data_IF_669852711016
#
_entry.id   IF_669852711016
#
_cell.length_a   1.000
_cell.length_b   1.000
_cell.length_c   1.000
_cell.angle_alpha   90.00
_cell.angle_beta   90.00
_cell.angle_gamma   90.00
#
_symmetry.space_group_name_H-M   'P 1'
#
loop_
_entity.id
_entity.type
_entity.pdbx_description
1 polymer ?
#
# COMPACT_ATOMS: atom_id res chain seq x y z
N UNK A 1 -10.89 -5.29 -6.98
CA UNK A 1 -10.11 -4.63 -7.13
C UNK A 1 -11.52 -3.23 -6.13
N UNK A 2 -10.68 -2.52 -5.08
CA UNK A 2 -11.34 -1.84 -4.40
C UNK A 2 -10.82 -0.69 -4.43
N UNK A 3 -11.43 0.31 -4.84
CA UNK A 3 -10.79 2.03 -4.71
C UNK A 3 -11.52 1.97 -2.81
N UNK A 4 -10.65 3.12 -2.58
CA UNK A 4 -10.87 3.36 -1.16
C UNK A 4 -10.47 5.09 -1.42
N UNK A 5 -10.97 6.31 -1.88
CA UNK A 5 -11.46 7.54 -1.88
C UNK A 5 -12.09 8.31 -0.76
N UNK A 6 -11.59 9.00 0.12
CA UNK A 6 -12.18 10.09 0.99
C UNK A 6 -11.44 11.13 1.01
N UNK A 7 -12.79 12.06 0.43
CA UNK A 7 -12.68 13.46 0.92
C UNK A 7 -13.66 14.20 1.37
N UNK A 8 -12.51 14.84 2.62
CA UNK A 8 -13.62 15.62 3.58
C UNK A 8 -12.41 16.28 4.23
N UNK A 9 -12.98 17.60 5.23
CA UNK A 9 -12.23 18.64 5.68
C UNK A 9 -12.59 17.91 7.10
N UNK A 10 -13.06 16.99 7.24
CA UNK A 10 -13.10 16.68 8.82
C UNK A 10 -12.76 15.65 9.52
N UNK A 11 -11.99 14.99 9.90
CA UNK A 11 -11.71 14.37 11.11
C UNK A 11 -11.27 12.67 10.98
N UNK A 12 -11.40 12.37 9.74
CA UNK A 12 -11.91 10.80 9.07
C UNK A 12 -10.76 10.91 8.06
N UNK A 13 -9.93 10.22 6.98
CA UNK A 13 -9.37 10.35 6.41
C UNK A 13 -8.17 9.30 6.27
N UNK A 14 -9.28 8.08 6.59
CA UNK A 14 -8.02 6.87 7.19
C UNK A 14 -8.06 5.98 6.32
N UNK A 15 -7.20 5.33 5.80
CA UNK A 15 -7.32 3.82 4.71
C UNK A 15 -7.53 2.51 5.75
N UNK A 16 -6.67 1.51 5.16
CA UNK A 16 -6.63 0.00 5.68
C UNK A 16 -5.84 0.46 6.92
N UNK A 17 -6.68 -0.10 7.81
CA UNK A 17 -5.85 -0.97 9.01
C UNK A 17 -6.19 -2.27 8.91
N UNK A 18 -4.81 -2.93 8.90
CA UNK A 18 -4.50 -4.36 9.58
C UNK A 18 -4.31 -5.07 11.16
N UNK A 19 -5.13 -4.90 12.10
CA UNK A 19 -4.67 -5.41 13.35
C UNK A 19 -4.96 -5.95 14.19
N UNK A 20 -5.63 -7.51 13.44
CA UNK A 20 -6.29 -8.53 14.23
C UNK A 20 -5.44 -9.70 13.81
N UNK A 21 -5.25 -10.20 15.34
CA UNK A 21 -4.53 -11.73 15.16
C UNK A 21 -5.59 -12.53 15.26
N UNK A 22 -5.69 -13.38 14.38
CA UNK A 22 -4.31 -14.09 13.56
C UNK A 22 -4.46 -14.13 12.12
N UNK A 23 -4.65 -12.94 11.81
CA UNK A 23 -4.67 -12.20 10.44
C UNK A 23 -3.38 -12.77 9.37
N UNK A 24 -3.18 -13.42 8.95
CA UNK A 24 -1.65 -13.45 8.48
C UNK A 24 -1.13 -13.91 6.75
N UNK A 25 -2.03 -13.74 6.47
CA UNK A 25 -1.87 -14.43 4.66
C UNK A 25 -3.30 -13.56 3.67
N UNK A 26 -2.49 -12.13 3.34
CA UNK A 26 -2.94 -10.83 2.75
C UNK A 26 -2.40 -10.59 1.69
N UNK A 27 -3.57 -10.65 0.71
CA UNK A 27 -2.96 -10.05 -0.67
C UNK A 27 -3.57 -8.22 -0.99
N UNK A 28 -2.70 -7.58 -0.95
CA UNK A 28 -3.68 -6.14 -1.73
C UNK A 28 -2.84 -5.78 -2.87
N UNK A 29 -4.14 -6.61 -4.11
CA UNK A 29 -3.54 -6.05 -5.54
C UNK A 29 -4.24 -5.02 -6.49
N UNK A 30 -3.51 -4.89 -7.07
CA UNK A 30 -4.20 -3.18 -8.14
C UNK A 30 -5.57 -2.67 -7.64
N UNK A 31 -5.23 -2.31 -6.44
CA UNK A 31 -6.00 -1.38 -5.43
C UNK A 31 -5.45 0.74 -6.25
N UNK A 32 -6.71 1.03 -6.07
CA UNK A 32 -6.10 2.45 -5.92
C UNK A 32 -6.93 3.24 -4.74
N UNK A 33 -5.63 4.12 -4.13
CA UNK A 33 -5.95 4.69 -2.64
C UNK A 33 -5.18 6.24 -2.87
N UNK A 34 -6.24 7.06 -2.16
CA UNK A 34 -5.77 8.56 -2.20
C UNK A 34 -6.28 9.25 -1.41
N UNK A 35 -5.60 10.68 -1.50
CA UNK A 35 -5.75 11.55 -0.67
C UNK A 35 -6.32 11.44 1.02
N UNK A 36 -5.89 9.95 1.27
CA UNK A 36 -5.95 9.72 2.40
C UNK A 36 -5.14 10.25 3.64
N UNK A 37 -4.98 11.25 4.91
CA UNK A 37 -4.50 11.81 5.61
C UNK A 37 -3.40 10.80 6.52
N UNK A 38 -4.09 9.22 6.37
CA UNK A 38 -3.24 8.78 7.54
C UNK A 38 -3.38 7.07 6.62
N UNK A 39 -2.89 6.14 6.63
CA UNK A 39 -3.17 4.60 6.40
C UNK A 39 -3.73 4.79 4.58
N UNK A 40 -3.02 5.22 4.10
CA UNK A 40 -3.08 5.29 2.88
C UNK A 40 -2.89 4.11 1.71
N UNK A 41 -1.92 3.28 2.11
CA UNK A 41 -1.82 1.77 2.04
C UNK A 41 -1.90 1.70 3.34
N UNK A 42 -1.95 -0.45 4.34
CA UNK A 42 -1.74 -0.65 5.37
C UNK A 42 -1.09 -0.06 6.31
N UNK A 43 -1.80 0.51 7.46
CA UNK A 43 -1.16 0.58 8.60
C UNK A 43 -1.15 -0.66 9.01
N UNK A 44 -0.28 -1.42 9.51
CA UNK A 44 -0.25 -2.71 10.31
C UNK A 44 0.11 -2.75 11.71
N UNK A 45 -0.36 -3.13 12.79
CA UNK A 45 -0.81 -2.81 14.02
C UNK A 45 -1.77 -4.02 14.67
N UNK A 46 -0.13 -5.55 14.55
CA UNK A 46 -0.74 -6.83 15.25
C UNK A 46 -0.64 -6.34 17.00
N UNK A 47 -0.98 -5.38 17.69
CA UNK A 47 -1.12 -5.36 19.05
C UNK A 47 -2.29 -5.98 19.27
N UNK A 48 -2.18 -6.96 20.79
CA UNK A 48 -3.10 -7.78 21.11
C UNK A 48 -3.09 -9.20 21.59
N UNK A 49 -3.79 -9.54 22.17
CA UNK A 49 -4.13 -11.16 22.69
C UNK A 49 -4.20 -11.79 21.14
N UNK A 50 -3.47 -13.08 20.79
CA UNK A 50 -3.81 -14.03 20.10
C UNK A 50 -2.58 -14.51 19.40
N UNK A 51 -2.13 -15.50 18.86
CA UNK A 51 -0.63 -15.72 18.27
C UNK A 51 -0.75 -15.97 16.51
N UNK A 52 0.01 -15.51 16.26
CA UNK A 52 0.48 -15.63 14.55
C UNK A 52 0.75 -17.21 14.29
N UNK A 53 0.70 -18.02 13.85
CA UNK A 53 1.01 -19.17 12.74
C UNK A 53 2.64 -19.37 13.42
N UNK A 54 2.84 -20.14 13.55
CA UNK A 54 4.54 -20.29 13.62
C UNK A 54 5.76 -20.00 12.45
N UNK A 55 4.85 -19.49 11.35
CA UNK A 55 5.70 -18.94 10.17
C UNK A 55 5.34 -17.70 9.70
N UNK A 56 4.82 -17.13 10.63
CA UNK A 56 4.55 -15.59 11.09
C UNK A 56 3.29 -14.90 10.12
N UNK A 57 3.53 -13.90 9.60
CA UNK A 57 2.44 -13.04 8.75
C UNK A 57 3.04 -13.02 7.46
N UNK A 58 2.44 -13.21 6.12
CA UNK A 58 2.51 -13.02 4.89
C UNK A 58 1.91 -11.92 4.34
N UNK A 59 2.18 -11.17 3.65
CA UNK A 59 1.71 -10.24 3.01
C UNK A 59 2.45 -9.92 1.12
N UNK A 60 1.37 -10.05 0.34
CA UNK A 60 2.05 -10.11 -1.25
C UNK A 60 0.93 -8.65 -1.53
N UNK A 61 1.78 -7.44 -2.11
CA UNK A 61 1.55 -6.35 -2.11
C UNK A 61 1.55 -5.93 -3.40
N UNK A 62 0.56 -6.21 -4.40
CA UNK A 62 1.25 -5.87 -5.96
C UNK A 62 0.54 -5.10 -6.68
N UNK A 63 0.96 -4.41 -7.58
CA UNK A 63 0.26 -3.24 -8.77
C UNK A 63 -0.54 -2.08 -7.94
N UNK A 64 -0.24 -1.89 -6.62
CA UNK A 64 -1.62 -0.65 -6.09
C UNK A 64 -0.67 0.73 -6.14
N UNK A 65 -1.98 1.37 -6.57
CA UNK A 65 -1.67 3.25 -7.67
C UNK A 65 -1.99 4.00 -5.95
N UNK A 66 -0.97 4.78 -5.36
CA UNK A 66 -1.23 5.27 -4.15
C UNK A 66 -0.85 7.22 -4.51
N UNK A 67 -1.84 7.47 -4.22
CA UNK A 67 -1.65 8.99 -4.65
C UNK A 67 -2.00 10.39 -3.60
N UNK A 68 -1.68 11.22 -3.58
CA UNK A 68 -1.33 12.14 -2.20
C UNK A 68 -1.99 11.99 -1.00
N UNK A 69 -1.08 10.89 -0.63
CA UNK A 69 -1.21 10.51 0.74
C UNK A 69 -0.68 11.74 1.72
N UNK A 70 -1.00 12.04 2.63
CA UNK A 70 -0.48 13.00 4.11
C UNK A 70 0.38 12.29 4.79
N UNK A 71 0.66 11.45 4.44
CA UNK A 71 1.29 10.31 5.74
C UNK A 71 2.75 10.38 5.68
N UNK A 72 3.87 10.02 5.90
CA UNK A 72 5.18 10.05 5.92
C UNK A 72 5.57 8.22 5.29
N UNK A 73 4.98 7.22 6.09
CA UNK A 73 5.07 6.03 5.08
C UNK A 73 3.63 5.78 4.49
N UNK A 74 3.49 5.07 3.52
CA UNK A 74 2.11 4.73 2.84
C UNK A 74 1.78 3.68 3.61
N UNK A 75 2.77 2.54 3.67
CA UNK A 75 2.43 1.02 4.03
C UNK A 75 3.13 1.48 5.87
N UNK A 76 2.70 1.32 6.78
CA UNK A 76 3.54 1.34 8.02
C UNK A 76 3.17 0.02 8.71
N UNK A 77 4.40 -0.39 9.07
CA UNK A 77 4.15 -1.50 10.35
C UNK A 77 5.10 -0.49 11.82
N UNK A 78 3.90 -0.69 12.90
CA UNK A 78 4.22 -0.21 14.14
C UNK A 78 5.33 -0.95 15.27
N UNK A 79 4.17 -2.16 15.30
CA UNK A 79 4.70 -3.74 15.83
C UNK A 79 4.49 -5.01 15.17
N UNK A 80 5.82 -5.48 14.45
CA UNK A 80 5.68 -6.52 14.45
C UNK A 80 5.43 -8.02 15.42
N UNK A 81 4.93 -9.10 14.95
CA UNK A 81 4.74 -10.41 15.41
C UNK A 81 5.70 -10.63 15.67
N UNK A 82 6.77 -11.14 16.96
CA UNK A 82 7.73 -11.97 16.71
C UNK A 82 8.28 -12.98 16.34
N UNK A 83 6.85 -13.45 15.87
CA UNK A 83 6.94 -14.95 14.70
C UNK A 83 7.13 -13.79 13.40
N UNK A 84 7.74 -12.94 12.99
CA UNK A 84 8.34 -12.04 11.61
C UNK A 84 7.05 -12.22 10.74
N UNK A 85 7.43 -11.02 9.99
CA UNK A 85 6.77 -11.09 8.61
C UNK A 85 7.38 -10.85 7.30
N UNK A 86 6.49 -11.36 6.39
CA UNK A 86 7.26 -11.73 5.04
C UNK A 86 6.53 -10.76 3.74
N UNK A 87 6.83 -9.95 3.31
CA UNK A 87 6.37 -9.17 2.18
C UNK A 87 7.10 -9.16 0.80
N UNK A 88 6.31 -9.56 0.28
CA UNK A 88 6.43 -9.35 -1.92
C UNK A 88 5.57 -7.83 -1.65
N UNK A 89 6.87 -7.42 -1.87
CA UNK A 89 6.09 -5.85 -2.98
C UNK A 89 7.03 -5.53 -4.17
N UNK A 90 5.68 -5.88 -4.98
CA UNK A 90 5.71 -5.48 -6.52
C UNK A 90 4.96 -4.69 -7.49
N UNK A 91 5.51 -4.07 -8.44
CA UNK A 91 4.96 -3.29 -9.48
C UNK A 91 3.65 -1.90 -8.71
N UNK A 92 4.45 -1.96 -7.19
CA UNK A 92 3.29 -0.35 -6.93
C UNK A 92 3.83 0.42 -7.48
N UNK A 93 2.78 1.57 -7.51
CA UNK A 93 3.07 3.08 -8.19
C UNK A 93 2.77 3.66 -7.15
N UNK A 94 3.53 4.84 -6.61
CA UNK A 94 3.02 6.09 -5.76
C UNK A 94 3.31 7.32 -5.91
N UNK A 95 2.55 8.74 -6.14
CA UNK A 95 2.76 9.43 -6.25
C UNK A 95 2.38 11.00 -5.83
N UNK A 96 3.39 12.02 -5.67
CA UNK A 96 3.03 12.71 -4.45
C UNK A 96 1.64 13.50 -5.36
N UNK A 97 1.00 14.51 -4.40
CA UNK A 97 0.36 15.54 -4.50
C UNK A 97 0.26 16.42 -3.76
N UNK A 98 -0.68 17.64 -3.76
CA UNK A 98 -0.33 18.44 -2.42
C UNK A 98 0.02 19.09 -1.31
N UNK A 99 -1.04 17.56 -1.09
CA UNK A 99 -0.22 17.03 0.32
C UNK A 99 0.40 16.29 1.17
N UNK A 100 1.06 15.33 -0.46
CA UNK A 100 2.32 14.61 0.35
C UNK A 100 3.33 15.41 1.08
N UNK A 101 3.86 14.93 2.61
CA UNK A 101 5.55 15.18 2.85
C UNK A 101 6.53 15.13 1.83
N UNK A 102 7.48 15.77 1.65
CA UNK A 102 8.29 16.01 1.24
C UNK A 102 9.58 14.93 1.05
N UNK A 103 9.37 13.97 2.57
CA UNK A 103 10.61 13.20 3.08
C UNK A 103 9.61 11.79 2.85
N UNK A 104 8.35 11.55 2.14
CA UNK A 104 7.34 10.66 2.47
C UNK A 104 8.15 9.39 2.00
N UNK A 105 7.67 7.99 2.59
CA UNK A 105 8.31 6.38 1.71
C UNK A 105 7.03 6.09 1.33
N UNK A 106 7.15 4.76 0.35
CA UNK A 106 6.15 3.78 0.04
C UNK A 106 6.18 2.79 1.24
N UNK A 107 6.77 2.46 1.72
CA UNK A 107 7.05 1.40 2.86
C UNK A 107 7.88 1.52 4.04
N UNK A 108 7.22 2.05 5.12
CA UNK A 108 8.05 1.45 6.52
C UNK A 108 7.52 -0.06 7.01
N UNK A 109 8.58 -0.96 6.76
CA UNK A 109 8.47 -2.64 6.84
C UNK A 109 9.61 -2.79 7.33
N UNK A 110 9.37 -4.28 8.00
CA UNK A 110 10.56 -4.50 8.98
C UNK A 110 9.88 -6.71 8.64
N UNK A 111 10.81 -6.85 7.96
CA UNK A 111 11.06 -8.49 8.02
C UNK A 111 11.51 -8.75 6.87
N UNK A 112 11.03 -10.54 6.66
CA UNK A 112 12.07 -10.61 5.10
C UNK A 112 11.16 -10.33 3.92
N UNK A 113 11.62 -9.54 2.44
CA UNK A 113 11.19 -8.52 1.95
C UNK A 113 11.64 -9.12 0.36
N UNK A 114 10.74 -9.32 -0.23
CA UNK A 114 11.27 -9.57 -2.08
C UNK A 114 10.76 -8.16 -2.78
N UNK A 115 11.29 -7.19 -3.04
CA UNK A 115 10.98 -5.84 -3.75
C UNK A 115 11.39 -6.38 -5.37
N UNK A 116 10.30 -5.71 -6.44
CA UNK A 116 10.95 -5.47 -7.83
C UNK A 116 9.82 -4.58 -8.43
N UNK A 117 10.46 -4.04 -9.42
CA UNK A 117 9.61 -2.64 -9.78
C UNK A 117 8.26 -2.17 -9.34
N UNK A 118 9.36 -1.55 -7.86
CA UNK A 118 8.31 -0.22 -7.29
C UNK A 118 8.37 0.91 -7.43
N UNK A 119 7.85 2.01 -7.90
CA UNK A 119 7.72 3.16 -8.11
C UNK A 119 7.09 4.69 -7.67
N UNK A 120 8.35 5.14 -6.96
CA UNK A 120 7.99 6.86 -6.14
C UNK A 120 8.47 7.63 -7.08
N UNK A 121 8.39 8.67 -7.98
CA UNK A 121 9.11 9.06 -8.64
C UNK A 121 9.45 10.07 -7.81
N UNK A 122 10.88 10.55 -7.56
CA UNK A 122 11.02 12.13 -6.36
C UNK A 122 10.52 11.88 -4.78
N UNK A 123 10.51 10.56 -4.71
CA UNK A 123 10.66 10.07 -3.30
C UNK A 123 11.27 8.53 -2.89
N UNK A 124 11.33 8.58 -1.50
CA UNK A 124 12.35 6.92 -1.37
C UNK A 124 11.09 5.90 -1.47
N UNK A 125 11.17 4.87 -1.81
CA UNK A 125 10.56 3.45 -1.65
C UNK A 125 10.87 2.77 -0.73
N UNK A 126 11.94 2.70 0.38
CA UNK A 126 11.82 2.11 1.47
C UNK A 126 12.17 3.54 2.96
N UNK A 127 11.53 3.11 3.72
CA UNK A 127 12.08 3.85 4.93
C UNK A 127 13.40 3.17 5.35
N UNK A 128 13.75 3.53 6.22
CA UNK A 128 15.27 3.02 6.87
C UNK A 128 15.18 2.36 8.29
N UNK A 129 13.99 2.69 8.97
CA UNK A 129 13.85 1.57 10.33
C UNK A 129 13.90 0.71 9.82
N UNK A 130 14.24 -0.17 10.48
CA UNK A 130 14.64 -1.78 10.91
C UNK A 130 15.72 -2.33 9.72
N UNK A 131 16.17 -3.89 10.17
CA UNK A 131 16.80 -4.24 9.16
C UNK A 131 16.84 -5.17 8.60
N UNK A 132 16.05 -4.98 7.40
CA UNK A 132 14.83 -6.08 6.84
C UNK A 132 15.73 -6.94 6.21
N UNK A 133 15.68 -8.28 5.90
CA UNK A 133 16.10 -9.08 4.89
C UNK A 133 15.83 -9.33 3.82
N UNK A 134 16.16 -8.85 2.49
CA UNK A 134 16.38 -8.76 1.29
C UNK A 134 16.49 -10.18 0.69
N UNK A 135 15.35 -10.85 -0.04
CA UNK A 135 15.45 -11.81 -0.75
C UNK A 135 15.28 -11.48 -2.32
N UNK A 136 16.13 -12.98 -3.25
CA UNK A 136 16.33 -12.15 -5.09
C UNK A 136 15.08 -13.30 -5.46
N UNK A 137 13.93 -13.82 -4.78
CA UNK A 137 12.61 -14.64 -5.33
C UNK A 137 11.73 -14.25 -3.87
N UNK A 138 10.16 -13.86 -4.69
CA UNK A 138 9.35 -13.63 -3.95
C UNK A 138 9.23 -15.12 -3.16
N UNK A 139 7.80 -14.65 -1.72
CA UNK A 139 7.62 -15.23 -1.12
C UNK A 139 6.45 -16.03 -1.88
N UNK A 140 6.32 -17.60 -1.35
CA UNK A 140 4.95 -18.04 -2.12
C UNK A 140 3.66 -18.00 -1.89
N UNK A 141 2.76 -16.98 -3.12
CA UNK A 141 1.40 -16.96 -2.71
C UNK A 141 0.50 -17.29 -4.00
N UNK A 142 -0.55 -17.42 -3.78
CA UNK A 142 -1.13 -17.96 -5.18
C UNK A 142 -0.83 -16.84 -6.19
N UNK A 143 -1.07 -17.58 -7.46
CA UNK A 143 -0.51 -16.65 -8.91
C UNK A 143 -1.75 -15.50 -8.60
N UNK A 144 -1.16 -14.25 -8.92
CA UNK A 144 -1.75 -13.01 -9.33
C UNK A 144 -0.65 -12.62 -10.81
N UNK A 145 -1.70 -11.77 -11.43
CA UNK A 145 -1.42 -11.56 -12.90
C UNK A 145 -0.57 -10.26 -12.58
N UNK A 146 0.92 -10.30 -12.55
CA UNK A 146 1.42 -9.03 -12.38
C UNK A 146 2.42 -8.33 -13.38
N UNK A 147 2.20 -6.82 -13.48
CA UNK A 147 2.84 -6.45 -14.58
C UNK A 147 3.76 -5.07 -13.84
N UNK A 148 4.28 -4.50 -14.66
CA UNK A 148 5.20 -3.24 -14.16
C UNK A 148 4.80 -1.99 -13.36
N UNK A 149 5.24 -1.31 -12.52
CA UNK A 149 4.55 -0.37 -11.81
C UNK A 149 3.83 0.47 -12.74
N UNK A 150 4.62 1.03 -14.10
CA UNK A 150 4.11 2.09 -15.33
C UNK A 150 2.60 1.57 -15.70
N UNK A 151 2.77 0.17 -15.98
CA UNK A 151 1.73 -0.43 -16.51
C UNK A 151 0.44 -0.70 -15.19
N UNK A 152 0.90 -0.80 -14.27
CA UNK A 152 0.29 -1.06 -13.40
C UNK A 152 -0.97 0.56 -13.01
N UNK A 153 -0.21 1.54 -13.63
CA UNK A 153 -0.87 2.83 -13.12
C UNK A 153 -1.84 2.48 -14.31
N UNK A 154 -1.72 2.64 -15.44
CA UNK A 154 -2.82 2.66 -16.72
C UNK A 154 -3.64 1.75 -16.27
N UNK A 155 -3.18 0.87 -16.04
CA UNK A 155 -4.78 -0.81 -15.63
C UNK A 155 -5.49 -0.32 -14.85
N UNK A 156 -4.44 -0.07 -13.66
CA UNK A 156 -5.81 0.52 -12.34
C UNK A 156 -6.51 1.54 -12.38
N UNK A 157 -6.39 2.47 -13.59
CA UNK A 157 -6.90 3.50 -13.45
C UNK A 157 -8.17 3.18 -14.81
N UNK A 158 -7.67 2.56 -15.69
CA UNK A 158 -8.98 1.69 -16.19
C UNK A 158 -9.63 0.84 -15.93
N UNK A 159 -9.42 0.12 -14.44
CA UNK A 159 -10.17 -0.83 -14.00
C UNK A 159 -11.32 -0.84 -12.68
N UNK A 160 -10.45 0.53 -11.93
CA UNK A 160 -10.83 0.47 -10.63
C UNK A 160 -11.99 1.20 -10.12
N UNK A 161 -13.07 1.07 -8.88
CA UNK A 161 -14.58 1.40 -8.53
C UNK A 161 -15.07 0.87 -9.14
N UNK A 162 -16.53 1.03 -8.91
CA UNK A 162 -17.47 0.85 -9.32
C UNK A 162 -17.89 0.87 -10.59
N UNK A 163 -18.74 -0.45 -11.35
CA UNK A 163 -19.17 0.36 -12.29
C UNK A 163 -20.81 0.22 -12.65
N UNK A 164 -21.33 0.99 -12.99
CA UNK A 164 -20.30 2.61 -14.42
C UNK A 164 -20.16 2.87 -12.82
N UNK A 165 -18.98 3.62 -12.98
CA UNK A 165 -18.27 4.75 -12.43
C UNK A 165 -18.97 5.77 -12.11
N UNK A 166 -18.73 5.87 -10.27
CA UNK A 166 -19.72 7.48 -10.06
C UNK A 166 -18.77 8.41 -10.06
N UNK A 167 -19.14 9.58 -10.13
CA UNK A 167 -18.46 10.86 -9.74
C UNK A 167 -17.32 10.82 -9.07
N UNK A 168 -17.14 10.38 -7.64
CA UNK A 168 -16.29 10.55 -6.50
C UNK A 168 -15.15 9.56 -7.67
N UNK A 169 -15.18 8.40 -8.12
CA UNK A 169 -14.16 7.75 -8.42
C UNK A 169 -13.37 8.61 -9.90
N UNK A 170 -14.87 9.09 -10.16
CA UNK A 170 -14.10 9.75 -12.07
C UNK A 170 -13.16 10.74 -11.57
N UNK A 171 -13.65 11.42 -10.91
CA UNK A 171 -13.25 12.80 -9.86
C UNK A 171 -11.75 12.19 -9.29
N UNK A 172 -11.54 11.71 -8.49
CA UNK A 172 -10.21 10.80 -7.68
C UNK A 172 -9.13 11.40 -9.13
N UNK A 173 -9.65 10.28 -9.72
CA UNK A 173 -8.61 9.31 -10.69
C UNK A 173 -8.42 10.55 -11.86
N UNK A 174 -8.78 11.75 -11.71
CA UNK A 174 -8.78 12.91 -12.54
C UNK A 174 -7.93 13.59 -11.90
N UNK A 175 -7.83 13.96 -10.55
CA UNK A 175 -6.85 14.64 -9.89
C UNK A 175 -5.97 13.64 -9.68
N UNK A 176 -5.77 12.52 -9.64
CA UNK A 176 -4.48 11.68 -9.15
C UNK A 176 -3.60 12.19 -10.78
N UNK A 177 -4.11 12.11 -12.23
CA UNK A 177 -3.29 12.02 -13.22
C UNK A 177 -3.12 13.45 -13.58
N UNK A 178 -4.04 14.66 -13.01
CA UNK A 178 -3.76 15.58 -13.22
C UNK A 178 -2.62 16.39 -12.05
N UNK A 179 -2.48 15.35 -10.92
CA UNK A 179 -1.51 16.21 -9.99
C UNK A 179 -2.25 17.20 -8.80
N UNK A 180 -3.43 17.14 -8.90
CA UNK A 180 -4.57 17.75 -8.20
C UNK A 180 -4.94 17.32 -7.05
N UNK A 181 -5.92 18.18 -6.00
CA UNK A 181 -6.68 17.76 -5.21
C UNK A 181 -7.33 18.27 -4.27
#
# INVERSE_FOLDING_TARGET
TILNSMSGANSQNYGILLAYRPTNNISFHHNFSAHHFNRCGANIHWAGGGSVPAGGANLDIRNNIFYNCAFQQIYRQELPPAEGVNYNLIGNYAKSGPNTPANSMMFGLDGTIYMNDNLYPGQSIMSVYSNPTYLTKPHSFPSITTTSALKAYDDVFTWVGSWPRDAMTTRTINEAKAGTG
#
